data_IF_682822906929
#
_entry.id   IF_682822906929
#
_cell.length_a   1.000
_cell.length_b   1.000
_cell.length_c   1.000
_cell.angle_alpha   90.00
_cell.angle_beta   90.00
_cell.angle_gamma   90.00
#
_symmetry.space_group_name_H-M   'P 1'
#
loop_
_entity.id
_entity.type
_entity.pdbx_description
1 polymer ?
#
# COMPACT_ATOMS: atom_id res chain seq x y z
N UNK A 1 3.84 9.14 -3.34
CA UNK A 1 2.65 9.25 -3.97
C UNK A 1 2.03 10.60 -4.38
N UNK A 2 2.79 10.77 -5.93
CA UNK A 2 2.49 12.22 -6.00
C UNK A 2 1.66 12.67 -6.97
N UNK A 3 0.57 12.00 -7.32
CA UNK A 3 -0.61 12.29 -7.45
C UNK A 3 -1.63 11.11 -8.10
N UNK A 4 -2.28 11.28 -6.78
CA UNK A 4 -2.90 9.63 -6.16
C UNK A 4 -4.50 10.05 -6.52
N UNK A 5 -4.99 11.12 -7.65
CA UNK A 5 -5.83 10.65 -8.56
C UNK A 5 -5.64 10.02 -9.72
N UNK A 6 -4.59 9.44 -10.25
CA UNK A 6 -3.98 9.27 -11.52
C UNK A 6 -4.24 7.84 -11.69
N UNK A 7 -4.76 7.29 -10.28
CA UNK A 7 -5.37 5.79 -10.62
C UNK A 7 -6.47 5.58 -11.24
N UNK A 8 -7.42 6.97 -10.68
CA UNK A 8 -8.74 7.02 -10.60
C UNK A 8 -8.85 7.04 -12.51
N UNK A 9 -8.11 8.39 -12.46
CA UNK A 9 -8.63 8.87 -14.13
C UNK A 9 -8.34 7.65 -14.90
N UNK A 10 -7.21 7.04 -14.96
CA UNK A 10 -6.92 6.00 -15.75
C UNK A 10 -8.13 4.38 -15.28
N UNK A 11 -8.84 4.07 -14.52
CA UNK A 11 -9.73 2.96 -14.61
C UNK A 11 -11.05 3.69 -15.10
N UNK A 12 -11.29 5.19 -14.97
CA UNK A 12 -12.35 5.63 -15.74
C UNK A 12 -12.13 5.63 -17.20
N UNK A 13 -11.03 5.84 -17.66
CA UNK A 13 -10.32 5.81 -18.82
C UNK A 13 -10.64 4.34 -19.00
N UNK A 14 -10.32 3.36 -18.94
CA UNK A 14 -10.51 2.19 -19.56
C UNK A 14 -11.62 1.83 -19.16
N UNK A 15 -12.68 2.18 -18.18
CA UNK A 15 -14.41 1.50 -18.00
C UNK A 15 -14.62 2.22 -19.36
N UNK A 16 -14.45 3.58 -19.43
CA UNK A 16 -14.64 4.05 -20.96
C UNK A 16 -14.88 3.76 -22.43
N UNK A 17 -13.75 2.98 -22.10
CA UNK A 17 -12.97 2.41 -23.48
C UNK A 17 -13.86 0.68 -23.66
N UNK A 18 -14.41 0.33 -22.44
CA UNK A 18 -15.15 -1.08 -22.52
C UNK A 18 -16.58 -0.60 -23.11
N UNK A 19 -17.02 0.79 -22.43
CA UNK A 19 -18.82 0.93 -22.43
C UNK A 19 -19.03 1.77 -23.99
N UNK A 20 -18.18 2.48 -24.57
CA UNK A 20 -18.21 3.12 -25.44
C UNK A 20 -17.64 2.02 -27.04
N UNK A 21 -16.53 1.85 -26.58
CA UNK A 21 -15.83 1.10 -28.24
C UNK A 21 -14.82 1.83 -28.69
N UNK A 22 -14.39 1.24 -30.02
CA UNK A 22 -13.99 1.81 -30.83
C UNK A 22 -15.06 2.51 -32.07
N UNK A 23 -15.13 3.60 -32.64
CA UNK A 23 -13.62 4.55 -32.91
C UNK A 23 -13.50 5.91 -31.46
N UNK A 24 -15.03 5.96 -30.94
CA UNK A 24 -15.46 6.89 -29.82
C UNK A 24 -14.70 7.18 -28.66
N UNK A 25 -14.20 5.86 -28.20
CA UNK A 25 -13.34 5.43 -27.19
C UNK A 25 -11.65 6.70 -27.22
N UNK A 26 -12.01 6.31 -28.40
CA UNK A 26 -10.31 7.15 -28.75
C UNK A 26 -10.01 8.35 -27.97
N UNK A 27 -10.87 9.23 -28.01
CA UNK A 27 -10.72 10.63 -27.20
C UNK A 27 -10.54 10.76 -25.85
N UNK A 28 -11.10 9.46 -25.05
CA UNK A 28 -11.07 9.31 -23.22
C UNK A 28 -9.71 8.43 -23.59
N UNK A 29 -8.70 7.48 -24.29
CA UNK A 29 -7.61 7.19 -24.40
C UNK A 29 -6.93 8.37 -24.54
N UNK A 30 -6.41 9.02 -25.37
CA UNK A 30 -5.67 10.48 -25.33
C UNK A 30 -5.96 11.10 -24.19
N UNK A 31 -7.06 11.50 -23.78
CA UNK A 31 -6.88 12.67 -22.26
C UNK A 31 -6.26 11.85 -21.41
N UNK A 32 -6.51 10.22 -21.41
CA UNK A 32 -5.76 9.55 -20.51
C UNK A 32 -4.37 9.47 -20.09
N UNK A 33 -4.01 9.71 -21.20
CA UNK A 33 -2.49 9.74 -21.82
C UNK A 33 -1.96 11.00 -21.50
N UNK A 34 -2.11 12.10 -22.42
CA UNK A 34 -2.17 13.48 -22.22
C UNK A 34 -2.10 13.90 -20.41
N UNK A 35 -3.57 13.27 -19.72
CA UNK A 35 -3.38 13.59 -18.28
C UNK A 35 -1.96 13.18 -16.95
N UNK A 36 -2.02 11.21 -17.69
CA UNK A 36 -0.58 10.66 -17.05
C UNK A 36 0.65 11.27 -17.66
N UNK A 37 1.10 11.35 -18.61
CA UNK A 37 1.97 11.99 -19.36
C UNK A 37 2.48 13.48 -18.36
N UNK A 38 1.47 13.91 -18.51
CA UNK A 38 1.60 15.53 -17.73
C UNK A 38 1.44 15.74 -16.42
N UNK A 39 1.18 14.40 -15.65
CA UNK A 39 1.17 14.20 -14.26
C UNK A 39 3.01 14.56 -13.17
N UNK A 40 2.64 14.78 -12.48
CA UNK A 40 4.14 14.58 -11.25
C UNK A 40 4.47 13.40 -10.86
N UNK A 41 5.27 12.69 -11.76
CA UNK A 41 6.04 11.31 -11.49
C UNK A 41 6.58 10.99 -10.14
N UNK A 42 6.29 9.72 -9.61
CA UNK A 42 6.26 9.84 -8.42
C UNK A 42 6.89 7.81 -8.01
N UNK A 43 7.60 7.14 -8.01
CA UNK A 43 7.95 5.81 -7.52
C UNK A 43 7.49 5.27 -6.28
N UNK A 44 7.89 6.29 -5.41
CA UNK A 44 8.10 5.88 -4.05
C UNK A 44 7.40 4.52 -3.41
N UNK A 45 6.19 4.71 -3.94
CA UNK A 45 5.11 3.73 -3.75
C UNK A 45 5.53 2.03 -4.25
N UNK A 46 6.05 2.18 -5.51
CA UNK A 46 6.85 1.15 -6.19
C UNK A 46 8.09 0.66 -5.55
N UNK A 47 8.71 1.56 -5.48
CA UNK A 47 10.22 1.10 -4.81
C UNK A 47 9.82 0.59 -3.44
N UNK A 48 9.12 1.37 -2.29
CA UNK A 48 8.62 1.52 -1.27
C UNK A 48 8.21 -0.29 -1.16
N UNK A 49 7.15 -0.78 -2.15
CA UNK A 49 6.49 -2.19 -1.88
C UNK A 49 7.97 -2.88 -2.19
N UNK A 50 8.91 -2.87 -3.23
CA UNK A 50 9.96 -3.28 -3.73
C UNK A 50 10.66 -3.95 -2.60
N UNK A 51 10.86 -2.78 -1.89
CA UNK A 51 11.73 -3.07 -0.73
C UNK A 51 11.60 -3.66 0.27
N UNK A 52 9.85 -3.51 0.72
CA UNK A 52 9.37 -4.49 1.88
C UNK A 52 9.55 -5.90 1.29
N UNK A 53 9.15 -6.03 0.19
CA UNK A 53 8.95 -7.98 -0.41
C UNK A 53 10.64 -8.52 -0.39
N UNK A 54 11.49 -6.93 -0.40
CA UNK A 54 12.99 -8.16 -0.25
C UNK A 54 13.46 -8.14 1.16
N UNK A 55 12.96 -7.58 2.46
CA UNK A 55 13.04 -7.94 3.01
C UNK A 55 12.05 -8.63 3.93
N UNK A 56 11.03 -9.40 2.91
CA UNK A 56 10.03 -10.43 3.59
C UNK A 56 10.70 -11.73 2.99
N UNK A 57 11.39 -11.73 1.74
CA UNK A 57 12.57 -12.55 1.27
C UNK A 57 13.52 -13.28 1.76
N UNK A 58 13.87 -12.01 2.41
CA UNK A 58 15.48 -12.39 3.27
C UNK A 58 15.33 -13.10 4.75
N UNK A 59 14.21 -12.54 5.21
CA UNK A 59 13.98 -12.78 6.38
C UNK A 59 12.97 -13.42 7.03
N UNK A 60 12.05 -13.81 6.08
CA UNK A 60 11.37 -14.56 6.25
C UNK A 60 9.81 -14.62 7.43
N UNK A 61 9.43 -15.55 8.17
CA UNK A 61 8.39 -15.13 8.86
C UNK A 61 8.25 -14.67 10.32
N UNK A 62 9.18 -13.33 10.34
CA UNK A 62 9.03 -12.27 10.97
C UNK A 62 7.89 -12.37 12.28
N UNK A 63 8.45 -12.62 13.35
CA UNK A 63 7.05 -12.90 14.95
C UNK A 63 6.50 -11.26 14.64
N UNK A 64 4.75 -11.33 14.65
CA UNK A 64 3.99 -10.10 14.67
C UNK A 64 4.64 -9.43 16.67
N UNK A 65 4.69 -8.39 16.26
CA UNK A 65 5.07 -7.46 17.52
C UNK A 65 3.43 -7.50 18.86
N UNK A 66 3.71 -8.05 20.11
CA UNK A 66 2.69 -8.62 21.08
C UNK A 66 1.82 -7.69 21.06
N UNK A 67 1.73 -6.10 21.17
CA UNK A 67 1.16 -4.95 21.09
C UNK A 67 -0.07 -4.76 19.61
N UNK A 68 0.35 -5.48 18.36
CA UNK A 68 -0.11 -5.97 16.90
C UNK A 68 -1.15 -7.24 17.09
N UNK A 69 -0.91 -7.99 18.10
CA UNK A 69 -1.29 -9.68 18.01
C UNK A 69 -2.92 -9.71 18.42
N UNK A 70 -4.27 -10.06 17.50
CA UNK A 70 -4.78 -9.98 18.18
C UNK A 70 -5.24 -11.17 18.99
N UNK A 71 -6.48 -10.73 20.07
CA UNK A 71 -6.64 -10.95 21.43
C UNK A 71 -7.83 -11.80 21.56
N UNK A 72 -8.60 -12.82 21.04
CA UNK A 72 -9.74 -13.55 21.20
C UNK A 72 -10.14 -13.90 21.84
N UNK A 73 -9.27 -14.74 22.41
CA UNK A 73 -9.42 -15.76 23.56
C UNK A 73 -9.39 -14.70 25.06
N UNK A 74 -9.56 -15.56 25.99
CA UNK A 74 -9.12 -15.39 27.17
C UNK A 74 -7.61 -16.06 27.21
N UNK A 75 -7.21 -16.88 27.29
CA UNK A 75 -5.63 -17.14 27.58
C UNK A 75 -4.97 -16.55 26.41
N UNK A 76 -5.37 -16.07 25.23
CA UNK A 76 -4.44 -15.12 24.59
C UNK A 76 -4.55 -13.52 25.54
N UNK A 77 -5.07 -13.44 25.87
CA UNK A 77 -5.30 -12.30 26.48
C UNK A 77 -4.58 -11.72 28.02
N UNK A 78 -4.69 -12.96 28.71
CA UNK A 78 -3.80 -13.55 29.78
C UNK A 78 -2.32 -13.65 29.31
N UNK A 79 -1.63 -13.98 27.79
CA UNK A 79 -0.50 -14.03 27.40
C UNK A 79 -0.34 -12.33 27.01
N UNK A 80 -0.70 -11.90 27.37
CA UNK A 80 -0.84 -10.21 27.00
C UNK A 80 -0.82 -9.65 25.33
N UNK A 81 -1.47 -10.84 24.74
CA UNK A 81 -1.48 -10.52 22.90
C UNK A 81 -2.24 -8.98 23.00
N UNK A 82 -2.37 -8.19 22.52
CA UNK A 82 -2.88 -6.83 22.04
C UNK A 82 -2.51 -6.36 23.46
N UNK A 83 -1.87 -6.39 24.33
CA UNK A 83 -1.58 -5.14 25.72
C UNK A 83 -0.67 -4.40 25.15
N UNK A 84 -1.50 -3.14 25.81
CA UNK A 84 -0.30 -1.67 25.32
C UNK A 84 -0.79 -1.19 23.71
N UNK A 85 -1.92 -1.52 22.70
CA UNK A 85 -2.06 -1.13 21.71
C UNK A 85 -2.19 0.14 21.93
N UNK A 86 -1.69 1.13 21.33
CA UNK A 86 -2.51 2.38 20.77
C UNK A 86 -2.23 2.40 19.25
N UNK A 87 -3.67 3.58 19.11
CA UNK A 87 -3.98 2.93 17.59
C UNK A 87 -3.53 4.09 16.65
N UNK A 88 -2.29 5.11 17.27
CA UNK A 88 -1.53 6.50 16.74
C UNK A 88 -0.34 6.14 17.76
N UNK A 89 0.57 5.50 17.34
CA UNK A 89 1.57 5.32 18.24
C UNK A 89 2.71 6.00 17.56
N UNK A 90 4.10 6.47 18.25
CA UNK A 90 5.36 7.03 17.60
C UNK A 90 6.15 5.71 17.46
N UNK A 91 5.82 5.00 18.37
CA UNK A 91 6.32 3.40 18.12
C UNK A 91 6.73 3.00 16.84
N UNK A 92 7.78 2.48 16.35
CA UNK A 92 7.84 1.04 15.38
C UNK A 92 6.68 0.31 15.38
N UNK A 93 6.29 -0.15 14.70
CA UNK A 93 4.87 -1.46 14.21
C UNK A 93 5.86 -2.58 13.83
N UNK A 94 6.85 -2.43 12.97
CA UNK A 94 7.83 -3.47 12.69
C UNK A 94 8.00 -4.21 13.84
N UNK A 95 8.42 -5.98 13.30
CA UNK A 95 9.09 -6.88 14.12
C UNK A 95 10.48 -6.14 14.32
N UNK A 96 11.05 -6.87 15.27
CA UNK A 96 12.31 -6.06 16.00
C UNK A 96 13.53 -6.22 14.90
N UNK A 97 13.60 -6.76 14.10
CA UNK A 97 14.69 -6.84 13.11
C UNK A 97 14.83 -6.05 12.17
N UNK A 98 13.57 -5.22 11.95
CA UNK A 98 12.92 -4.01 10.88
C UNK A 98 12.42 -2.76 11.40
N UNK A 99 13.15 -2.61 13.46
CA UNK A 99 12.54 -1.83 13.72
C UNK A 99 13.03 -0.44 13.48
N UNK A 100 13.71 -0.20 12.42
CA UNK A 100 14.14 1.34 12.08
C UNK A 100 13.88 1.50 10.46
N UNK A 101 13.42 0.61 9.88
CA UNK A 101 13.24 0.52 8.13
C UNK A 101 12.46 1.24 7.66
N UNK A 102 12.83 2.33 6.83
CA UNK A 102 11.27 2.78 6.04
C UNK A 102 11.52 2.56 4.64
N UNK A 103 9.93 2.45 3.75
CA UNK A 103 10.24 2.31 3.38
C UNK A 103 9.59 3.27 2.15
N UNK A 104 8.39 4.34 2.64
CA UNK A 104 7.83 5.21 1.92
C UNK A 104 8.16 6.58 2.62
#
# INVERSE_FOLDING_TARGET
MAQPTALVVANEVFRSVEIIGYPECAINLAHGVVYLATAKKDRGAYDGLRSAQEDVKKYGNLPIPMSLRNAPTKLMKNLGYGKGYQKYSKESLLPDKLKGEKYV
#
